data_IF_066674771097
#
_entry.id   IF_066674771097
#
_cell.length_a   1.000
_cell.length_b   1.000
_cell.length_c   1.000
_cell.angle_alpha   90.00
_cell.angle_beta   90.00
_cell.angle_gamma   90.00
#
_symmetry.space_group_name_H-M   'P 1'
#
loop_
_entity.id
_entity.type
_entity.pdbx_description
1 polymer ?
#
# COMPACT_ATOMS: atom_id res chain seq x y z
N UNK A 1 -6.24 25.49 -10.53
CA UNK A 1 -5.14 24.74 -11.98
C UNK A 1 -5.51 23.57 -11.90
N UNK A 2 -6.69 23.49 -12.80
CA UNK A 2 -6.70 22.27 -13.61
C UNK A 2 -6.99 21.99 -15.52
N UNK A 3 -6.40 23.04 -15.96
CA UNK A 3 -7.16 23.27 -17.45
C UNK A 3 -5.77 22.54 -18.31
N UNK A 4 -5.00 22.08 -18.02
CA UNK A 4 -4.03 21.34 -18.62
C UNK A 4 -4.15 19.74 -18.95
N UNK A 5 -4.50 19.53 -20.64
CA UNK A 5 -4.36 17.94 -20.45
C UNK A 5 -3.58 17.43 -20.02
N UNK A 6 -3.94 16.59 -19.75
CA UNK A 6 -2.47 15.22 -19.66
C UNK A 6 -1.78 14.85 -21.25
N UNK A 7 -0.61 15.25 -21.40
CA UNK A 7 -0.02 14.65 -22.42
C UNK A 7 1.59 14.64 -22.36
N UNK A 8 2.06 14.50 -23.49
CA UNK A 8 3.51 13.81 -23.26
C UNK A 8 4.42 15.53 -23.34
N UNK A 9 4.04 16.97 -23.74
CA UNK A 9 4.28 18.40 -23.64
C UNK A 9 3.68 19.30 -22.03
N UNK A 10 3.30 17.94 -21.22
CA UNK A 10 3.36 18.03 -19.74
C UNK A 10 4.84 17.48 -18.97
N UNK A 11 5.72 16.72 -19.65
CA UNK A 11 6.65 16.18 -19.42
C UNK A 11 7.77 16.91 -20.34
N UNK A 12 7.72 17.79 -21.25
CA UNK A 12 8.85 18.00 -21.87
C UNK A 12 10.19 18.68 -21.22
N UNK A 13 9.28 20.11 -19.91
CA UNK A 13 10.17 20.19 -19.06
C UNK A 13 11.09 19.71 -18.45
N UNK A 14 10.77 18.26 -18.29
CA UNK A 14 11.54 17.66 -17.14
C UNK A 14 12.77 16.80 -18.18
N UNK A 15 13.65 16.30 -17.39
CA UNK A 15 15.06 15.91 -17.72
C UNK A 15 15.15 14.62 -16.88
N UNK A 16 14.98 13.23 -17.16
CA UNK A 16 15.08 11.73 -16.49
C UNK A 16 16.23 11.54 -16.64
N UNK A 17 17.25 11.55 -15.44
CA UNK A 17 18.28 10.96 -15.52
C UNK A 17 18.22 9.88 -14.92
N UNK A 18 18.53 8.35 -15.14
CA UNK A 18 18.26 7.25 -14.96
C UNK A 18 19.47 6.62 -15.58
N UNK A 19 20.59 6.06 -14.50
CA UNK A 19 21.63 5.57 -15.10
C UNK A 19 21.27 4.07 -15.35
N UNK A 20 21.47 3.31 -16.59
CA UNK A 20 21.28 1.87 -17.57
C UNK A 20 21.62 1.41 -16.14
N UNK A 21 21.08 -0.43 -15.85
CA UNK A 21 21.18 -1.13 -15.25
C UNK A 21 20.73 -0.54 -13.80
N UNK A 22 20.14 0.50 -13.44
CA UNK A 22 19.82 0.91 -11.99
C UNK A 22 18.07 0.13 -11.61
N UNK A 23 18.07 0.65 -10.41
CA UNK A 23 16.60 0.21 -9.89
C UNK A 23 15.69 0.75 -10.38
N UNK A 24 15.80 1.81 -11.44
CA UNK A 24 14.56 2.64 -11.92
C UNK A 24 14.98 2.80 -13.03
N UNK A 25 15.79 1.79 -13.64
CA UNK A 25 16.53 1.61 -14.98
C UNK A 25 17.28 0.65 -15.84
N UNK A 26 16.25 -1.18 -14.91
CA UNK A 26 16.61 -2.12 -14.87
C UNK A 26 16.99 -2.29 -16.55
N UNK A 27 18.06 -3.32 -17.06
CA UNK A 27 17.97 -4.01 -18.18
C UNK A 27 17.75 -5.47 -18.07
N UNK A 28 17.33 -5.40 -19.35
CA UNK A 28 17.07 -7.17 -19.79
C UNK A 28 17.84 -7.96 -18.99
N UNK A 29 18.09 -9.01 -18.75
CA UNK A 29 17.06 -9.88 -18.10
C UNK A 29 16.83 -9.78 -16.66
N UNK A 30 16.73 -8.59 -16.21
CA UNK A 30 16.60 -8.09 -14.56
C UNK A 30 14.80 -8.56 -14.15
N UNK A 31 14.55 -9.17 -13.13
CA UNK A 31 13.22 -8.82 -12.93
C UNK A 31 12.49 -7.74 -12.44
N UNK A 32 11.23 -7.14 -13.16
CA UNK A 32 10.86 -5.92 -13.06
C UNK A 32 9.43 -6.18 -12.16
N UNK A 33 8.70 -7.10 -11.72
CA UNK A 33 7.84 -7.12 -11.70
C UNK A 33 7.18 -6.08 -10.29
N UNK A 34 7.69 -5.46 -9.56
CA UNK A 34 7.79 -4.74 -8.39
C UNK A 34 8.09 -3.52 -8.78
N UNK A 35 7.99 -3.10 -9.56
CA UNK A 35 8.63 -1.92 -10.65
C UNK A 35 7.61 -0.96 -10.36
N UNK A 36 6.54 -1.12 -11.04
CA UNK A 36 4.99 -0.44 -10.95
C UNK A 36 4.62 0.03 -9.38
N UNK A 37 4.64 -1.32 -9.05
CA UNK A 37 3.97 -1.54 -7.51
C UNK A 37 4.35 -0.99 -6.39
N UNK A 38 6.08 -1.13 -6.00
CA UNK A 38 6.89 -1.03 -4.90
C UNK A 38 7.42 0.02 -5.07
N UNK A 39 8.23 -0.38 -6.33
CA UNK A 39 9.16 0.51 -6.49
C UNK A 39 8.93 2.35 -7.27
N UNK A 40 7.86 2.55 -7.86
CA UNK A 40 7.47 3.57 -8.14
C UNK A 40 6.60 4.64 -6.84
N UNK A 41 5.94 3.77 -5.88
CA UNK A 41 5.55 3.94 -4.85
C UNK A 41 6.47 4.76 -3.97
N UNK A 42 7.86 4.15 -3.77
CA UNK A 42 8.96 4.49 -2.93
C UNK A 42 9.63 6.06 -3.78
N UNK A 43 9.95 5.93 -4.84
CA UNK A 43 10.29 7.22 -6.12
C UNK A 43 9.58 8.16 -5.51
N UNK A 44 8.01 8.01 -5.47
CA UNK A 44 7.04 9.03 -4.68
C UNK A 44 7.15 9.79 -3.88
N UNK A 45 7.55 9.22 -2.68
CA UNK A 45 8.07 9.30 -1.35
C UNK A 45 8.79 10.29 -1.41
N UNK A 46 10.28 9.66 -2.27
CA UNK A 46 11.56 10.51 -2.06
C UNK A 46 11.11 11.80 -2.49
N UNK A 47 10.62 11.78 -4.29
CA UNK A 47 9.99 12.97 -4.51
C UNK A 47 9.41 13.55 -3.69
N UNK A 48 8.19 13.57 -2.90
CA UNK A 48 7.84 14.28 -2.20
C UNK A 48 8.07 14.62 -0.72
N UNK A 49 9.16 14.07 -0.71
CA UNK A 49 9.89 14.37 0.89
C UNK A 49 11.23 15.89 0.04
N UNK A 50 12.13 15.56 -1.25
CA UNK A 50 12.09 16.48 -1.86
C UNK A 50 11.93 17.57 -2.03
N UNK A 51 10.61 17.51 -2.33
CA UNK A 51 10.20 18.57 -2.94
C UNK A 51 9.26 19.56 -1.45
N UNK A 52 9.33 19.25 -0.52
CA UNK A 52 8.78 19.25 0.89
C UNK A 52 10.18 20.10 0.88
N UNK A 53 11.01 19.77 1.46
CA UNK A 53 12.48 20.93 1.85
C UNK A 53 12.45 22.24 0.82
N UNK A 54 12.27 21.77 -0.70
CA UNK A 54 12.28 23.23 -1.43
C UNK A 54 10.95 24.51 -1.56
N UNK A 55 9.97 23.56 -0.68
CA UNK A 55 8.67 24.10 -0.79
C UNK A 55 7.70 23.63 0.87
N UNK A 56 8.78 24.84 1.66
CA UNK A 56 7.84 23.54 3.12
C UNK A 56 6.90 24.42 3.24
N UNK A 57 5.74 23.74 4.20
CA UNK A 57 4.37 23.71 4.31
C UNK A 57 3.35 23.58 3.09
N UNK A 58 3.71 23.26 2.08
CA UNK A 58 2.82 23.01 1.04
C UNK A 58 2.44 21.19 0.51
N UNK A 59 3.43 20.88 0.61
CA UNK A 59 3.45 19.13 0.19
C UNK A 59 3.29 18.60 1.06
N UNK A 60 2.47 17.17 0.97
CA UNK A 60 1.41 16.64 1.90
C UNK A 60 2.72 15.32 2.55
N UNK A 61 2.25 14.99 3.60
CA UNK A 61 3.13 13.42 3.87
C UNK A 61 3.31 12.52 2.95
N UNK A 62 3.67 11.57 2.94
CA UNK A 62 4.02 10.32 2.79
C UNK A 62 2.01 9.33 3.27
N UNK A 63 2.12 8.74 1.69
CA UNK A 63 1.09 8.20 2.22
C UNK A 63 1.85 6.21 2.01
N UNK A 64 0.73 5.44 2.25
CA UNK A 64 0.84 4.07 2.74
C UNK A 64 2.14 3.60 1.39
N UNK A 65 2.22 3.94 0.30
CA UNK A 65 3.42 3.64 -0.56
C UNK A 65 3.69 2.21 -0.47
N UNK A 66 2.32 1.50 -0.85
CA UNK A 66 2.73 0.02 -1.27
C UNK A 66 1.30 -0.20 -1.75
N UNK A 67 1.35 -0.60 -2.99
CA UNK A 67 -0.07 -1.06 -3.31
C UNK A 67 -0.46 -2.30 -2.54
N UNK A 68 0.41 -3.27 -1.97
CA UNK A 68 -0.03 -4.31 -0.94
C UNK A 68 -0.96 -5.50 -1.66
N UNK A 69 0.13 -5.62 -3.01
CA UNK A 69 -0.47 -6.77 -3.62
C UNK A 69 -0.58 -8.08 -3.24
N UNK A 70 -1.54 -8.47 -2.81
CA UNK A 70 -1.79 -9.89 -2.45
C UNK A 70 -2.47 -10.66 -3.80
N UNK A 71 -1.72 -11.80 -4.72
CA UNK A 71 -1.91 -13.14 -5.27
C UNK A 71 -2.51 -14.29 -4.30
N UNK A 72 -3.34 -14.73 -4.37
CA UNK A 72 -4.06 -16.43 -3.98
C UNK A 72 -4.40 -17.36 -4.93
N UNK A 73 -4.15 -18.44 -5.36
CA UNK A 73 -4.46 -19.45 -6.47
C UNK A 73 -4.83 -20.97 -5.95
N UNK A 74 -5.23 -21.34 -6.21
CA UNK A 74 -5.00 -23.09 -6.26
C UNK A 74 -5.01 -23.39 -8.04
N UNK A 75 -4.68 -24.59 -8.32
CA UNK A 75 -4.47 -25.30 -9.18
C UNK A 75 -5.97 -24.55 -10.94
N UNK A 76 -7.18 -24.49 -10.40
CA UNK A 76 -7.88 -23.97 -11.13
C UNK A 76 -8.57 -22.63 -11.24
N UNK A 77 -7.50 -21.92 -10.32
CA UNK A 77 -8.03 -20.27 -9.94
C UNK A 77 -6.84 -19.23 -9.75
N UNK A 78 -6.92 -18.45 -10.41
CA UNK A 78 -6.63 -17.28 -9.59
C UNK A 78 -7.00 -15.87 -9.44
N UNK A 79 -6.72 -15.34 -7.92
CA UNK A 79 -6.98 -14.32 -7.69
C UNK A 79 -6.35 -13.20 -7.15
N UNK A 80 -6.25 -12.12 -7.78
CA UNK A 80 -5.26 -10.98 -7.74
C UNK A 80 -6.05 -9.71 -6.58
N UNK A 81 -5.40 -8.84 -6.28
CA UNK A 81 -6.10 -7.57 -4.90
C UNK A 81 -5.04 -7.09 -4.59
N UNK A 82 -4.96 -5.25 -5.19
CA UNK A 82 -3.91 -4.41 -4.48
C UNK A 82 -5.09 -3.69 -3.73
N UNK A 83 -4.25 -3.72 -2.40
CA UNK A 83 -5.09 -2.75 -1.10
C UNK A 83 -5.34 -1.52 -0.62
N UNK A 84 -5.60 -0.74 -0.95
CA UNK A 84 -5.76 0.46 -0.65
C UNK A 84 -5.47 0.78 0.86
N UNK A 85 -4.77 1.86 1.05
CA UNK A 85 -4.32 2.46 2.89
C UNK A 85 -4.39 3.86 3.33
N UNK A 86 -3.66 4.28 4.11
CA UNK A 86 -3.11 5.67 4.54
C UNK A 86 -3.36 6.55 3.34
N UNK A 87 -3.89 7.64 3.40
CA UNK A 87 -2.89 8.85 2.54
C UNK A 87 -2.20 9.67 3.16
N UNK A 88 -1.20 10.55 2.89
CA UNK A 88 -0.56 11.31 3.99
C UNK A 88 -1.04 12.76 4.22
N UNK A 89 -1.55 13.02 5.48
CA UNK A 89 -2.05 14.22 5.64
C UNK A 89 -1.39 15.65 4.80
N UNK A 90 -2.56 16.33 4.43
CA UNK A 90 -2.32 18.11 3.74
C UNK A 90 -1.66 19.13 4.28
N UNK A 91 -1.71 19.79 3.59
CA UNK A 91 -1.60 21.31 4.75
C UNK A 91 -2.98 22.17 5.03
N UNK A 92 -3.82 21.02 4.16
CA UNK A 92 -5.43 21.88 4.83
C UNK A 92 -6.08 20.74 5.18
N UNK A 93 -6.08 19.62 5.24
CA UNK A 93 -6.63 18.25 5.30
C UNK A 93 -6.06 17.32 6.13
N UNK A 94 -6.79 16.26 6.71
CA UNK A 94 -6.10 14.74 7.19
C UNK A 94 -6.33 14.01 5.14
N UNK A 95 -5.84 13.09 5.48
CA UNK A 95 -5.41 11.87 4.79
C UNK A 95 -6.50 11.37 4.87
N UNK A 96 -7.07 10.54 3.63
CA UNK A 96 -8.47 9.60 3.43
C UNK A 96 -7.40 8.64 3.59
N UNK A 97 -8.64 7.61 4.20
CA UNK A 97 -8.25 6.27 4.87
C UNK A 97 -8.98 5.18 3.76
N UNK A 98 -7.59 4.23 4.20
CA UNK A 98 -8.83 2.75 2.97
C UNK A 98 -8.59 3.07 1.45
N UNK A 99 -7.78 4.14 0.84
CA UNK A 99 -7.55 4.91 -0.25
C UNK A 99 -6.60 4.01 -0.84
N UNK A 100 -6.65 3.92 -2.52
CA UNK A 100 -5.79 3.89 -3.43
C UNK A 100 -4.47 4.87 -3.98
N UNK A 101 -3.33 5.47 -3.35
CA UNK A 101 -2.84 6.50 -3.92
C UNK A 101 -1.33 6.26 -4.37
N UNK A 102 -1.41 7.71 -5.48
CA UNK A 102 -0.42 7.57 -6.22
C UNK A 102 -0.48 6.82 -7.41
N UNK A 103 0.00 5.64 -7.42
CA UNK A 103 0.41 4.27 -9.17
C UNK A 103 -0.60 3.26 -8.63
N UNK A 104 -1.77 3.92 -7.86
CA UNK A 104 -3.05 2.61 -7.83
C UNK A 104 -4.01 3.11 -8.00
N UNK A 105 -5.19 2.79 -8.40
CA UNK A 105 -6.41 3.67 -9.15
C UNK A 105 -7.17 2.25 -8.84
N UNK A 106 -7.11 1.51 -8.30
CA UNK A 106 -8.58 0.09 -8.57
C UNK A 106 -9.06 0.12 -7.60
N UNK A 107 -10.58 -0.03 -8.07
CA UNK A 107 -11.93 -0.21 -7.43
C UNK A 107 -11.69 -1.59 -6.47
N UNK A 108 -12.08 -1.76 -5.33
CA UNK A 108 -12.12 -3.04 -4.61
C UNK A 108 -13.00 -4.15 -5.13
N UNK A 109 -13.01 -5.30 -4.92
CA UNK A 109 -13.72 -6.64 -5.37
C UNK A 109 -14.77 -6.24 -4.41
N UNK A 110 -16.32 -6.40 -4.65
CA UNK A 110 -17.16 -6.90 -3.83
C UNK A 110 -17.49 -7.81 -3.03
N UNK A 111 -17.50 -8.06 -1.76
CA UNK A 111 -17.40 -9.28 -1.05
C UNK A 111 -18.09 -10.31 -1.44
N UNK A 112 -19.37 -10.07 -1.83
CA UNK A 112 -20.12 -10.87 -2.27
C UNK A 112 -19.94 -11.28 -3.91
N UNK A 113 -19.37 -10.80 -4.46
CA UNK A 113 -18.39 -11.34 -6.00
C UNK A 113 -17.46 -12.10 -5.38
N UNK A 114 -17.01 -11.90 -4.87
CA UNK A 114 -15.52 -12.85 -4.23
C UNK A 114 -16.00 -14.61 -3.90
N UNK A 115 -16.96 -14.01 -2.76
CA UNK A 115 -17.32 -15.25 -2.03
C UNK A 115 -18.12 -16.16 -3.16
N UNK A 116 -18.82 -15.68 -4.01
CA UNK A 116 -19.64 -16.22 -5.11
C UNK A 116 -18.76 -17.17 -6.24
N UNK A 117 -17.61 -16.20 -6.88
CA UNK A 117 -16.26 -16.74 -7.95
C UNK A 117 -15.55 -17.43 -7.21
N UNK A 118 -15.30 -17.00 -5.97
CA UNK A 118 -14.52 -17.75 -5.55
C UNK A 118 -14.01 -18.64 -4.32
N UNK A 119 -13.43 -19.59 -3.95
CA UNK A 119 -13.49 -20.27 -2.80
C UNK A 119 -12.95 -19.46 -1.49
N UNK A 120 -13.21 -18.49 -1.20
CA UNK A 120 -12.80 -17.37 -0.45
C UNK A 120 -13.67 -16.87 0.84
N UNK A 121 -13.49 -16.65 1.39
CA UNK A 121 -14.51 -15.92 2.38
C UNK A 121 -13.96 -14.82 3.13
N UNK A 122 -14.52 -13.66 3.13
CA UNK A 122 -14.20 -12.24 3.40
C UNK A 122 -14.59 -12.53 4.97
N UNK A 123 -13.90 -12.24 5.68
CA UNK A 123 -13.66 -12.31 7.18
C UNK A 123 -14.10 -11.12 7.98
N UNK A 124 -13.38 -10.22 7.88
CA UNK A 124 -13.02 -8.70 7.56
C UNK A 124 -12.77 -7.96 6.61
N UNK A 125 -13.12 -6.65 6.47
CA UNK A 125 -12.83 -5.85 5.79
C UNK A 125 -13.35 -4.50 6.10
N UNK A 126 -12.03 -3.64 6.92
CA UNK A 126 -12.47 -2.53 8.29
C UNK A 126 -11.34 -1.41 7.69
N UNK A 127 -11.56 -0.46 8.32
CA UNK A 127 -10.62 0.32 8.20
C UNK A 127 -9.80 -0.02 9.86
N UNK A 128 -8.33 0.30 9.69
CA UNK A 128 -7.13 -0.04 10.63
C UNK A 128 -6.62 1.20 11.50
N UNK A 129 -7.88 1.35 12.53
CA UNK A 129 -7.84 2.63 13.53
C UNK A 129 -6.56 2.63 14.12
N UNK A 130 -6.33 4.13 14.46
CA UNK A 130 -4.74 4.36 15.20
C UNK A 130 -3.87 3.84 14.27
N UNK A 131 -4.04 3.95 12.81
CA UNK A 131 -2.73 3.23 11.81
C UNK A 131 -1.84 4.54 11.43
N UNK A 132 -3.02 5.80 11.08
CA UNK A 132 -2.38 6.68 10.75
C UNK A 132 -1.37 7.68 11.31
N UNK A 133 -0.38 8.03 10.93
CA UNK A 133 0.15 9.23 11.62
C UNK A 133 -0.04 10.40 12.23
N UNK A 134 -0.27 10.81 13.59
CA UNK A 134 -0.29 11.75 14.24
C UNK A 134 0.44 13.31 13.61
N UNK A 135 -0.63 14.74 13.82
CA UNK A 135 -0.10 15.79 13.30
C UNK A 135 -1.40 16.75 13.11
N UNK A 136 -0.89 17.73 13.08
CA UNK A 136 -1.87 18.95 13.08
C UNK A 136 -3.31 18.24 12.21
N UNK A 137 -2.72 17.82 10.88
CA UNK A 137 -3.50 16.93 10.09
C UNK A 137 -3.52 15.78 9.96
N UNK A 138 -3.95 14.42 10.69
CA UNK A 138 -3.61 12.82 10.26
C UNK A 138 -3.49 12.57 9.22
N UNK A 139 -2.71 11.36 9.66
CA UNK A 139 -2.70 10.84 8.15
C UNK A 139 -3.63 9.67 8.01
N UNK A 140 -4.50 9.74 7.44
CA UNK A 140 -5.25 8.10 6.73
C UNK A 140 -4.68 6.71 7.21
N UNK A 141 -6.27 6.22 7.78
CA UNK A 141 -5.96 5.04 8.06
C UNK A 141 -5.66 3.94 7.26
N UNK A 142 -4.99 2.71 7.20
CA UNK A 142 -4.90 1.50 6.73
C UNK A 142 -6.50 0.97 6.52
N UNK A 143 -6.27 -0.67 5.86
CA UNK A 143 -7.01 -1.36 6.28
C UNK A 143 -6.84 -2.78 6.82
N UNK A 144 -7.49 -3.43 7.29
CA UNK A 144 -7.63 -5.25 8.00
C UNK A 144 -8.29 -5.61 6.74
N UNK A 145 -7.66 -6.52 6.25
CA UNK A 145 -8.51 -7.33 5.22
C UNK A 145 -8.28 -8.75 5.46
N UNK A 146 -9.16 -9.96 5.96
CA UNK A 146 -9.15 -11.14 6.62
C UNK A 146 -9.91 -12.15 5.60
N UNK A 147 -9.15 -13.17 4.47
CA UNK A 147 -9.63 -14.02 3.23
C UNK A 147 -9.52 -15.21 4.22
N UNK A 148 -10.53 -16.41 4.55
CA UNK A 148 -10.71 -17.51 4.27
C UNK A 148 -10.36 -18.03 3.39
N UNK A 149 -9.80 -19.21 3.44
CA UNK A 149 -9.25 -20.24 2.27
C UNK A 149 -10.11 -21.40 2.54
N UNK A 150 -11.23 -21.56 1.38
CA UNK A 150 -12.12 -22.75 1.42
C UNK A 150 -11.97 -23.76 0.35
N UNK A 151 -10.65 -23.34 -0.22
CA UNK A 151 -9.98 -24.74 -0.87
C UNK A 151 -9.08 -25.75 -0.42
N UNK A 152 -8.85 -27.17 -0.86
CA UNK A 152 -8.07 -28.09 -0.13
C UNK A 152 -6.29 -27.34 -0.39
N UNK A 153 -5.90 -26.79 -1.01
CA UNK A 153 -4.32 -26.94 -0.84
C UNK A 153 -4.26 -25.62 -2.15
N UNK A 154 -3.57 -24.33 -1.71
CA UNK A 154 -3.40 -23.58 -2.31
C UNK A 154 -2.58 -22.68 -2.34
N UNK A 155 -1.95 -21.75 -2.65
CA UNK A 155 -0.78 -20.63 -2.55
C UNK A 155 -1.33 -19.13 -2.28
N UNK A 156 -0.40 -18.37 -1.37
CA UNK A 156 -0.45 -17.05 -1.48
C UNK A 156 0.96 -16.67 -1.98
N UNK A 157 0.57 -15.46 -2.69
CA UNK A 157 1.91 -14.44 -3.15
C UNK A 157 1.97 -13.27 -2.41
N UNK A 158 2.51 -12.61 -1.73
CA UNK A 158 2.21 -10.95 -1.11
C UNK A 158 3.63 -10.57 -1.57
N UNK A 159 3.35 -8.97 -2.75
CA UNK A 159 4.50 -8.09 -3.00
C UNK A 159 3.98 -7.07 -2.31
N UNK A 160 4.51 -6.40 -1.25
CA UNK A 160 4.63 -5.41 -0.27
C UNK A 160 5.34 -4.69 -0.24
N UNK A 161 5.71 -3.56 0.54
CA UNK A 161 6.48 -2.63 1.51
C UNK A 161 5.86 -1.98 2.31
N UNK A 162 6.81 -0.99 3.48
CA UNK A 162 6.08 -0.66 4.53
C UNK A 162 6.22 -1.16 5.90
N UNK A 163 6.73 -2.65 6.06
CA UNK A 163 6.53 -3.53 6.73
C UNK A 163 7.30 -3.36 8.01
N UNK A 164 8.45 -2.57 7.23
CA UNK A 164 9.75 -2.72 8.07
C UNK A 164 9.42 -0.94 9.39
N UNK A 165 9.41 -0.57 8.15
CA UNK A 165 8.53 1.35 9.21
C UNK A 165 7.45 1.94 8.08
N UNK A 166 6.37 2.61 8.44
CA UNK A 166 5.99 2.79 8.10
C UNK A 166 5.55 4.10 7.59
N UNK A 167 4.75 5.05 6.77
CA UNK A 167 5.25 6.20 5.87
C UNK A 167 5.41 7.20 6.99
N UNK A 168 6.35 7.93 6.29
CA UNK A 168 6.87 8.97 6.62
C UNK A 168 5.87 10.17 6.89
N UNK A 169 5.81 10.59 8.34
CA UNK A 169 5.49 12.24 8.48
C UNK A 169 5.81 13.45 7.72
N UNK A 170 5.55 14.71 7.66
CA UNK A 170 6.01 16.15 7.45
C UNK A 170 5.79 17.21 8.32
N UNK A 171 7.08 18.13 8.45
CA UNK A 171 6.43 19.38 8.99
C UNK A 171 6.62 19.21 10.44
N UNK A 172 7.19 18.25 11.23
CA UNK A 172 7.13 17.48 12.90
C UNK A 172 5.53 17.15 13.07
N UNK A 173 5.13 16.13 11.53
CA UNK A 173 3.99 15.17 11.87
C UNK A 173 4.47 13.05 11.87
N UNK A 174 4.03 12.63 12.70
CA UNK A 174 4.28 11.62 13.14
C UNK A 174 4.30 10.42 12.05
N UNK A 175 5.34 9.43 11.27
CA UNK A 175 5.00 8.28 10.81
C UNK A 175 3.55 7.81 11.04
N UNK A 176 3.07 7.23 10.04
CA UNK A 176 1.87 6.02 10.03
C UNK A 176 2.48 5.16 10.38
N UNK A 177 1.66 3.77 10.96
CA UNK A 177 2.13 2.69 11.35
C UNK A 177 2.15 1.91 10.13
N UNK A 178 3.57 1.03 10.41
CA UNK A 178 3.89 0.19 8.83
C UNK A 178 2.72 -1.37 9.34
N UNK A 179 2.49 -1.42 8.08
CA UNK A 179 1.36 -2.82 7.60
C UNK A 179 2.10 -3.96 7.93
N UNK A 180 1.42 -5.20 8.00
CA UNK A 180 1.60 -6.05 8.41
C UNK A 180 1.14 -7.51 7.80
N UNK A 181 1.90 -8.46 7.67
CA UNK A 181 1.02 -10.14 6.87
C UNK A 181 1.26 -11.07 7.78
N UNK A 182 0.15 -11.92 7.91
CA UNK A 182 0.66 -13.26 8.89
C UNK A 182 -0.98 -14.24 8.01
N UNK A 183 -0.61 -15.28 8.16
CA UNK A 183 -1.28 -16.39 8.65
C UNK A 183 -1.56 -16.94 9.51
N UNK A 184 -3.02 -17.40 10.21
CA UNK A 184 -4.11 -18.06 11.21
C UNK A 184 -3.88 -18.91 10.40
N UNK A 185 -3.32 -20.11 10.88
CA UNK A 185 -3.62 -21.46 10.48
C UNK A 185 -5.02 -22.08 11.31
N UNK A 186 -5.59 -23.08 10.81
CA UNK A 186 -6.80 -23.54 11.12
C UNK A 186 -6.96 -24.12 12.40
N UNK A 187 -5.63 -24.69 12.76
CA UNK A 187 -5.26 -24.57 14.48
C UNK A 187 -5.20 -24.28 15.04
N UNK A 188 -5.15 -22.91 14.93
CA UNK A 188 -4.91 -21.40 16.01
C UNK A 188 -4.02 -20.79 16.05
N UNK A 189 -2.36 -21.63 15.28
CA UNK A 189 -1.39 -20.90 15.15
C UNK A 189 -0.98 -20.28 14.29
N UNK A 190 -0.36 -18.70 14.52
CA UNK A 190 0.01 -17.41 13.94
C UNK A 190 0.86 -17.48 13.38
N UNK A 191 1.29 -17.11 12.16
CA UNK A 191 2.84 -17.49 11.34
C UNK A 191 3.22 -16.35 10.56
N UNK A 192 3.87 -15.28 10.85
CA UNK A 192 4.06 -13.70 10.42
C UNK A 192 4.85 -14.40 9.01
N UNK A 193 4.18 -13.37 7.88
CA UNK A 193 4.72 -13.26 6.55
C UNK A 193 5.21 -12.23 6.48
N UNK A 194 6.70 -12.41 5.60
CA UNK A 194 7.33 -11.64 5.00
C UNK A 194 6.96 -10.14 4.12
N UNK A 195 7.23 -9.06 3.87
CA UNK A 195 7.03 -7.94 3.08
C UNK A 195 6.39 -8.32 1.73
N UNK A 196 7.84 -9.66 1.06
CA UNK A 196 8.13 -10.19 -0.38
C UNK A 196 7.87 -11.59 -0.29
N UNK A 197 6.57 -12.40 -0.23
CA UNK A 197 6.82 -13.77 -0.22
C UNK A 197 5.50 -14.81 -0.81
N UNK A 198 6.24 -16.34 -0.52
CA UNK A 198 4.88 -17.25 -0.75
C UNK A 198 4.96 -17.80 0.55
N UNK A 199 3.41 -18.14 0.01
CA UNK A 199 2.98 -19.24 1.42
C UNK A 199 2.12 -19.65 1.28
N UNK A 200 2.01 -21.71 1.57
CA UNK A 200 0.94 -22.89 1.27
C UNK A 200 -0.40 -21.99 2.32
N UNK A 201 -1.07 -22.35 1.35
CA UNK A 201 -2.58 -22.17 2.26
C UNK A 201 -3.19 -23.86 2.54
N UNK A 202 -3.91 -23.86 3.26
CA UNK A 202 -5.11 -24.84 3.61
C UNK A 202 -6.10 -24.54 4.01
N UNK A 203 -7.47 -25.29 3.39
CA UNK A 203 -8.79 -25.00 3.69
C UNK A 203 -8.87 -24.56 5.65
N UNK A 204 -9.99 -23.59 5.81
CA UNK A 204 -9.67 -22.90 6.75
C UNK A 204 -8.81 -22.38 7.59
N UNK A 205 -7.67 -22.03 6.85
CA UNK A 205 -6.70 -20.72 6.97
C UNK A 205 -7.19 -19.68 6.31
N UNK A 206 -6.52 -18.38 7.53
CA UNK A 206 -6.84 -16.95 6.89
C UNK A 206 -5.62 -16.04 6.72
N UNK A 207 -5.72 -16.27 6.26
CA UNK A 207 -4.76 -14.43 5.33
C UNK A 207 -5.05 -13.63 6.17
N UNK A 208 -4.52 -12.84 6.69
CA UNK A 208 -4.79 -11.77 7.39
C UNK A 208 -3.63 -10.31 7.12
N UNK A 209 -3.90 -9.45 6.39
CA UNK A 209 -3.15 -8.21 5.51
C UNK A 209 -3.68 -6.97 6.45
N UNK A 210 -3.05 -6.60 7.22
CA UNK A 210 -3.01 -5.04 7.61
C UNK A 210 -2.30 -3.69 6.61
N UNK A 211 -2.94 -2.98 6.09
CA UNK A 211 -1.54 -1.78 5.12
C UNK A 211 -1.71 -1.02 5.87
N UNK A 212 -0.35 -0.21 5.69
CA UNK A 212 -0.01 0.97 6.25
C UNK A 212 -0.64 2.17 6.49
N UNK A 213 -0.83 2.56 7.48
CA UNK A 213 -1.48 4.03 8.12
C UNK A 213 -0.52 4.77 7.23
N UNK A 214 -1.05 6.48 6.63
CA UNK A 214 -0.28 7.55 5.87
C UNK A 214 0.30 7.93 7.08
N UNK A 215 1.47 9.05 6.84
CA UNK A 215 2.21 10.15 7.59
C UNK A 215 1.22 10.85 7.88
N UNK A 216 1.22 11.32 9.58
CA UNK A 216 0.86 13.05 9.76
C UNK A 216 1.43 14.28 9.43
N UNK A 217 0.50 15.17 9.23
CA UNK A 217 1.31 16.74 8.68
C UNK A 217 1.25 17.65 9.76
N UNK A 218 2.47 18.25 10.05
CA UNK A 218 2.46 19.27 10.93
C UNK A 218 2.33 18.70 12.60
N UNK A 219 3.14 19.83 13.39
CA UNK A 219 3.50 19.16 14.63
C UNK A 219 1.83 19.04 15.31
N UNK A 220 1.32 18.29 15.96
CA UNK A 220 0.20 18.60 16.97
C UNK A 220 0.08 19.75 17.84
N UNK A 221 -0.58 20.54 17.83
CA UNK A 221 -0.91 21.51 18.88
C UNK A 221 -1.45 20.64 19.87
N UNK A 222 -0.78 20.91 21.54
CA UNK A 222 -1.58 20.41 22.20
C UNK A 222 -2.49 21.03 22.55
N UNK A 223 -3.84 20.92 23.22
CA UNK A 223 -5.08 20.99 23.23
C UNK A 223 -5.19 21.76 24.51
#
# INVERSE_FOLDING_TARGET
>A
AGDTPTNAGCFAPMTVIAPAASLVNAAFPAPVVGGNTETSQRVVDVILQALAAMLPGRIPACSQGTMNNVALGARDWAYYETLGGGCGGGLERAGASGWHSHMTNTANTPSETLEVELPLRVVRYELREGSGGEGRHRGGEGVVRVLEFLDEEGEVSILSDRRLGGAPGAFGGLHGAPGSNRIMRSGGQVEPLGSKTSARLRRGDRLIIETPGGGGWGVQSDA
#
